data_IF_561680598776
#
_entry.id   IF_561680598776
#
_cell.length_a   1.000
_cell.length_b   1.000
_cell.length_c   1.000
_cell.angle_alpha   90.00
_cell.angle_beta   90.00
_cell.angle_gamma   90.00
#
_symmetry.space_group_name_H-M   'P 1'
#
loop_
_entity.id
_entity.type
_entity.pdbx_description
1 polymer ?
#
# COMPACT_ATOMS: atom_id res chain seq x y z
N UNK A 1 5.20 2.75 -2.99
CA UNK A 1 5.62 3.55 -2.25
C UNK A 1 6.56 4.29 -1.85
N UNK A 2 7.03 5.45 -1.98
CA UNK A 2 8.72 5.61 -2.25
C UNK A 2 8.47 7.09 -1.40
N UNK A 3 9.91 6.86 -0.14
CA UNK A 3 10.13 8.06 0.24
C UNK A 3 11.41 7.95 0.76
N UNK A 4 12.16 9.00 0.98
CA UNK A 4 13.70 9.52 1.01
C UNK A 4 13.46 9.29 2.69
N UNK A 5 12.33 10.01 3.73
CA UNK A 5 12.56 10.61 4.64
C UNK A 5 12.28 9.47 5.57
N UNK A 6 12.05 7.98 5.25
CA UNK A 6 11.30 6.96 5.89
C UNK A 6 11.09 5.79 5.77
N UNK A 7 11.05 4.63 6.05
CA UNK A 7 10.97 3.41 5.78
C UNK A 7 9.15 2.87 5.48
N UNK A 8 9.07 3.11 3.89
CA UNK A 8 7.62 2.94 3.54
C UNK A 8 6.66 1.63 3.89
N UNK A 9 5.43 1.95 4.72
CA UNK A 9 4.61 0.68 4.93
C UNK A 9 3.52 1.24 4.63
N UNK A 10 2.29 -0.04 3.66
CA UNK A 10 1.02 0.19 3.03
C UNK A 10 0.66 -0.98 3.97
N UNK A 11 -0.94 -0.79 4.23
CA UNK A 11 -1.65 -1.35 4.57
C UNK A 11 -2.88 -1.23 4.13
N UNK A 12 -3.60 -2.12 3.28
CA UNK A 12 -4.84 -2.24 2.20
C UNK A 12 -6.09 -2.73 3.35
N UNK A 13 -7.01 -2.26 3.17
CA UNK A 13 -8.19 -2.91 3.95
C UNK A 13 -9.94 -2.57 3.25
N UNK A 14 -10.27 -3.83 3.55
CA UNK A 14 -11.64 -3.99 2.50
C UNK A 14 -12.69 -3.50 2.64
N UNK A 15 -13.68 -3.68 1.87
CA UNK A 15 -14.79 -2.80 2.47
C UNK A 15 -15.25 -2.40 4.11
N UNK A 16 -15.39 -3.59 4.36
CA UNK A 16 -15.96 -3.84 5.52
C UNK A 16 -14.79 -3.30 7.00
N UNK A 17 -13.53 -2.69 6.23
CA UNK A 17 -12.88 -2.76 7.16
C UNK A 17 -11.75 -3.62 7.89
N UNK A 18 -11.64 -4.45 7.15
CA UNK A 18 -10.87 -5.30 7.50
C UNK A 18 -9.26 -5.45 6.75
N UNK A 19 -7.88 -5.90 7.54
CA UNK A 19 -7.03 -5.75 6.87
C UNK A 19 -7.08 -6.99 5.72
N UNK A 20 -6.49 -7.55 4.45
CA UNK A 20 -6.52 -7.63 3.61
C UNK A 20 -5.26 -7.97 2.90
N UNK A 21 -4.26 -6.97 3.13
CA UNK A 21 -3.29 -7.23 2.30
C UNK A 21 -2.06 -6.07 3.37
N UNK A 22 -0.31 -6.32 3.37
CA UNK A 22 -0.02 -4.91 4.08
C UNK A 22 1.69 -5.72 3.51
N UNK A 23 2.74 -4.68 3.00
CA UNK A 23 3.54 -4.73 2.64
C UNK A 23 4.45 -3.23 2.93
N UNK A 24 5.80 -3.86 3.44
CA UNK A 24 7.53 -2.87 3.78
C UNK A 24 8.18 -3.25 2.69
N UNK A 25 8.24 -4.64 2.61
CA UNK A 25 9.72 -5.32 1.83
C UNK A 25 9.65 -5.54 -0.22
N UNK A 26 9.97 -4.57 -0.40
CA UNK A 26 9.77 -4.53 -2.10
C UNK A 26 11.03 -5.44 -2.39
N UNK A 27 11.03 -6.58 -2.14
CA UNK A 27 11.85 -7.49 -2.64
C UNK A 27 13.48 -7.07 -3.41
N UNK A 28 13.53 -6.33 -2.39
CA UNK A 28 14.97 -5.25 -2.17
C UNK A 28 15.24 -4.23 -2.75
N UNK A 29 14.34 -3.33 -2.83
CA UNK A 29 14.36 -1.75 -2.76
C UNK A 29 13.32 -1.14 -1.59
N UNK A 30 13.33 -0.26 -1.24
CA UNK A 30 12.71 1.12 -0.08
C UNK A 30 11.26 1.10 -0.75
N UNK A 31 10.72 0.70 -1.48
CA UNK A 31 9.96 0.61 -1.96
C UNK A 31 8.50 -0.50 -1.13
N UNK A 32 7.18 0.44 -0.82
CA UNK A 32 6.13 -0.81 -0.19
C UNK A 32 5.39 -0.80 -1.50
N UNK A 33 5.12 -2.00 -1.79
CA UNK A 33 4.17 -2.60 -2.80
C UNK A 33 2.68 -3.34 -2.51
N UNK A 34 1.78 -3.19 -3.20
CA UNK A 34 0.67 -4.26 -2.70
C UNK A 34 -0.01 -4.34 -3.93
N UNK A 35 0.43 -5.73 -4.85
CA UNK A 35 -0.69 -5.99 -5.86
C UNK A 35 -1.95 -6.89 -5.36
N UNK A 36 -3.20 -6.85 -5.46
CA UNK A 36 -3.55 -7.07 -5.05
C UNK A 36 -5.18 -7.28 -6.06
N UNK A 37 -5.80 -8.30 -6.31
CA UNK A 37 -7.24 -8.69 -6.99
C UNK A 37 -8.77 -8.64 -6.10
N UNK A 38 -9.57 -7.59 -6.08
CA UNK A 38 -10.82 -7.35 -5.40
C UNK A 38 -11.73 -8.71 -5.30
N UNK A 39 -12.41 -9.19 -5.19
CA UNK A 39 -13.35 -10.19 -5.23
C UNK A 39 -14.67 -9.70 -4.86
N UNK A 40 -14.63 -8.89 -4.11
CA UNK A 40 -15.95 -7.65 -3.63
C UNK A 40 -16.39 -6.40 -4.07
N UNK A 41 -16.89 -6.19 -4.88
CA UNK A 41 -17.24 -4.17 -4.80
C UNK A 41 -17.41 -3.72 -3.89
N UNK A 42 -16.64 -2.27 -3.84
CA UNK A 42 -17.07 -1.20 -2.63
C UNK A 42 -15.40 -0.79 -2.25
N UNK A 43 -15.41 0.01 -1.69
CA UNK A 43 -14.67 0.69 -1.25
C UNK A 43 -13.22 0.51 -0.86
N UNK A 44 -12.38 0.22 -0.72
CA UNK A 44 -11.32 -0.02 -0.37
C UNK A 44 -10.19 0.72 -0.23
N UNK A 45 -9.40 0.62 0.97
CA UNK A 45 -9.03 1.87 1.59
C UNK A 45 -7.39 1.64 1.67
N UNK A 46 -6.31 1.91 1.16
CA UNK A 46 -4.90 2.28 1.67
C UNK A 46 -4.38 3.09 2.41
N UNK A 47 -4.34 2.62 3.31
CA UNK A 47 -3.09 3.77 4.81
C UNK A 47 -1.62 3.40 4.31
N UNK A 48 -1.27 4.76 4.13
CA UNK A 48 0.11 4.64 3.84
C UNK A 48 0.91 5.63 5.19
N UNK A 49 2.16 4.93 6.17
CA UNK A 49 2.64 5.21 6.74
C UNK A 49 3.93 4.88 6.57
N UNK A 50 4.90 5.14 8.02
CA UNK A 50 6.35 4.05 7.98
C UNK A 50 6.10 2.95 8.53
N UNK A 51 7.34 2.09 8.58
CA UNK A 51 7.53 0.96 9.50
C UNK A 51 7.42 1.28 10.76
N UNK A 52 8.07 1.80 11.31
CA UNK A 52 8.21 2.46 12.61
C UNK A 52 7.47 3.59 12.94
N UNK A 53 6.88 3.49 14.55
CA UNK A 53 6.51 4.65 15.03
C UNK A 53 7.44 5.62 14.93
N UNK A 54 7.09 7.00 15.11
CA UNK A 54 7.44 8.23 14.94
C UNK A 54 8.56 8.91 14.16
N UNK A 55 8.45 8.04 12.78
CA UNK A 55 8.99 8.67 11.70
C UNK A 55 7.84 9.35 10.90
N UNK A 56 8.39 10.58 10.03
CA UNK A 56 7.99 11.10 9.18
C UNK A 56 8.24 12.04 8.33
N UNK A 57 7.75 12.35 7.07
CA UNK A 57 8.51 12.72 6.08
C UNK A 57 7.52 13.13 4.72
N UNK A 58 7.81 13.36 3.43
CA UNK A 58 7.17 13.00 2.43
C UNK A 58 6.91 11.75 1.81
N UNK A 59 5.92 11.61 0.82
CA UNK A 59 6.35 10.09 0.54
C UNK A 59 4.86 10.30 -1.03
N UNK A 60 5.37 9.73 -1.90
CA UNK A 60 4.76 9.52 -3.10
C UNK A 60 4.29 7.98 -3.31
N UNK A 61 2.49 8.42 -3.28
CA UNK A 61 1.80 7.37 -3.61
C UNK A 61 1.34 7.25 -5.11
N UNK A 62 1.62 5.59 -5.75
CA UNK A 62 0.98 5.57 -7.09
C UNK A 62 -0.02 4.65 -6.88
N UNK A 63 -1.13 4.66 -7.28
CA UNK A 63 -2.73 3.53 -7.40
C UNK A 63 -2.85 3.59 -8.74
N UNK A 64 -2.73 2.36 -9.14
CA UNK A 64 -2.77 1.66 -10.52
C UNK A 64 -4.03 0.79 -10.66
N UNK A 65 -4.65 1.21 -11.79
CA UNK A 65 -5.89 -0.43 -11.89
C UNK A 65 -5.82 -0.57 -12.77
N UNK A 66 -4.94 -2.27 -12.52
CA UNK A 66 -4.88 -2.94 -13.81
C UNK A 66 -5.90 -3.73 -14.43
N UNK A 67 -7.05 -3.48 -15.83
CA UNK A 67 -7.51 -4.33 -16.10
C UNK A 67 -7.11 -4.97 -16.92
N UNK A 68 -7.55 -6.63 -16.86
CA UNK A 68 -6.94 -7.32 -17.77
C UNK A 68 -7.50 -7.29 -19.14
N UNK A 69 -6.92 -6.49 -20.22
CA UNK A 69 -7.28 -6.51 -21.70
C UNK A 69 -8.44 -7.87 -21.78
N UNK A 70 -9.88 -7.80 -22.49
CA UNK A 70 -10.51 -8.92 -22.56
C UNK A 70 -10.17 -9.53 -23.86
#
# INVERSE_FOLDING_TARGET
>A
MESDDFDPYLVLLNPNGYEIAQNDDGLGSLDAEITYRPMETGRYTIRATSYSSGQYGRYTLTVNAWESDS
#
